data_IF_314830935513
#
_entry.id   IF_314830935513
#
_cell.length_a   1.000
_cell.length_b   1.000
_cell.length_c   1.000
_cell.angle_alpha   90.00
_cell.angle_beta   90.00
_cell.angle_gamma   90.00
#
_symmetry.space_group_name_H-M   'P 1'
#
loop_
_entity.id
_entity.type
_entity.pdbx_description
1 polymer ?
#
# COMPACT_ATOMS: atom_id res chain seq x y z
N UNK A 1 21.28 -10.61 4.99
CA UNK A 1 20.47 -10.32 4.59
C UNK A 1 19.75 -9.06 4.83
N UNK A 2 18.79 -8.98 3.75
CA UNK A 2 18.67 -8.03 3.57
C UNK A 2 16.98 -8.51 3.63
N UNK A 3 16.12 -7.94 4.26
CA UNK A 3 14.80 -8.09 3.90
C UNK A 3 14.23 -7.41 2.43
N UNK A 4 12.80 -8.36 2.24
CA UNK A 4 13.04 -7.44 1.22
C UNK A 4 11.79 -7.25 1.22
N UNK A 5 11.82 -5.81 1.48
CA UNK A 5 10.32 -4.95 1.89
C UNK A 5 10.13 -4.31 1.18
N UNK A 6 8.97 -3.73 0.86
CA UNK A 6 8.91 -2.57 -0.31
C UNK A 6 7.27 -2.24 0.55
N UNK A 7 6.81 -1.19 -0.11
CA UNK A 7 5.62 -0.37 -0.44
C UNK A 7 4.76 -0.87 -1.39
N UNK A 8 3.78 -0.56 -0.57
CA UNK A 8 2.35 -0.95 -1.84
C UNK A 8 1.63 0.40 -1.74
N UNK A 9 1.04 0.95 -3.41
CA UNK A 9 0.20 2.07 -2.81
C UNK A 9 -1.00 1.49 -3.86
N UNK A 10 -1.62 2.14 -3.26
CA UNK A 10 -3.15 2.23 -3.95
C UNK A 10 -3.07 3.81 -4.48
N UNK A 11 -3.36 3.57 -5.90
CA UNK A 11 -3.18 5.15 -7.22
C UNK A 11 -4.26 5.58 -7.52
N UNK A 12 -4.71 6.35 -8.07
CA UNK A 12 -5.75 6.83 -8.51
C UNK A 12 -4.68 7.54 -9.61
N UNK A 13 -5.01 7.22 -11.25
CA UNK A 13 -4.18 7.77 -12.24
C UNK A 13 -2.81 7.71 -11.58
N UNK A 14 -2.03 9.16 -11.43
CA UNK A 14 -0.49 9.36 -11.18
C UNK A 14 -0.59 9.96 -9.92
N UNK A 15 -1.49 9.80 -8.96
CA UNK A 15 -1.02 10.31 -7.38
C UNK A 15 -1.56 9.14 -6.43
N UNK A 16 -1.03 8.82 -5.46
CA UNK A 16 -1.20 7.27 -4.45
C UNK A 16 -2.58 8.14 -3.72
N UNK A 17 -2.98 7.55 -3.62
CA UNK A 17 -4.09 7.57 -2.49
C UNK A 17 -4.13 6.85 -0.75
N UNK A 18 -3.37 5.84 -0.71
CA UNK A 18 -2.83 4.88 0.66
C UNK A 18 -1.61 4.59 -0.10
N UNK A 19 -0.60 4.01 1.02
CA UNK A 19 0.29 3.56 0.75
C UNK A 19 0.44 3.04 1.99
N UNK A 20 1.12 1.13 2.19
CA UNK A 20 1.37 0.39 2.81
C UNK A 20 2.77 0.37 3.19
N UNK A 21 3.48 0.59 4.29
CA UNK A 21 4.40 0.09 4.55
C UNK A 21 4.60 -1.06 5.41
N UNK A 22 5.95 -1.83 5.42
CA UNK A 22 6.24 -3.33 6.54
C UNK A 22 6.94 -2.56 7.08
N UNK A 23 6.62 -2.01 8.32
CA UNK A 23 8.19 -1.99 9.64
C UNK A 23 7.89 -3.33 10.76
N UNK A 24 8.75 -2.94 11.46
CA UNK A 24 9.17 -3.71 12.13
C UNK A 24 7.80 -4.37 12.97
N UNK A 25 7.15 -3.33 13.34
CA UNK A 25 5.87 -4.24 14.26
C UNK A 25 4.85 -4.60 13.59
N UNK A 26 4.68 -4.38 12.31
CA UNK A 26 3.85 -4.55 11.42
C UNK A 26 3.62 -3.38 9.88
N UNK A 27 2.62 -3.94 9.60
CA UNK A 27 1.91 -2.62 8.38
C UNK A 27 1.74 -1.52 9.01
N UNK A 28 1.88 -0.33 8.13
CA UNK A 28 1.67 1.11 8.71
C UNK A 28 1.07 1.44 7.49
N UNK A 29 -0.33 1.93 7.65
CA UNK A 29 -0.78 2.92 6.33
C UNK A 29 -0.64 4.43 6.34
N UNK A 30 -0.25 4.58 5.40
CA UNK A 30 -0.38 6.39 5.24
C UNK A 30 -1.36 6.86 4.30
N UNK A 31 -2.31 7.85 5.11
CA UNK A 31 -3.15 8.56 4.22
C UNK A 31 -2.92 9.74 3.12
N UNK A 32 -3.46 9.37 2.46
CA UNK A 32 -3.24 10.83 1.20
C UNK A 32 -2.62 12.65 2.08
N UNK A 33 -3.21 12.50 3.23
CA UNK A 33 -2.78 13.57 4.05
C UNK A 33 -1.59 13.49 4.97
N UNK A 34 -0.90 12.31 4.92
CA UNK A 34 0.22 11.79 5.35
C UNK A 34 -0.32 11.78 7.04
N UNK A 35 -1.15 11.24 7.49
CA UNK A 35 -1.51 10.73 8.49
C UNK A 35 -1.36 8.61 8.56
N UNK A 36 -0.66 8.47 9.51
CA UNK A 36 -0.27 7.28 9.72
C UNK A 36 -0.55 6.46 10.69
N UNK A 37 -1.06 5.44 10.33
CA UNK A 37 -2.02 4.29 11.36
C UNK A 37 -1.38 2.90 11.31
N UNK A 38 -1.19 2.55 12.31
CA UNK A 38 -1.42 0.73 12.66
C UNK A 38 -2.29 0.22 11.32
N UNK A 39 -2.07 -1.09 10.81
CA UNK A 39 -2.74 -1.93 10.26
C UNK A 39 -2.29 -3.08 9.93
N UNK A 40 -3.52 -4.32 10.00
CA UNK A 40 -2.91 -5.86 10.12
C UNK A 40 -3.02 -5.91 8.70
N UNK A 41 -1.94 -6.92 8.41
CA UNK A 41 -2.14 -7.82 7.09
C UNK A 41 -3.48 -8.16 6.76
N UNK A 42 -4.60 -8.34 7.10
CA UNK A 42 -5.83 -8.71 6.93
C UNK A 42 -6.40 -7.26 6.80
N UNK A 43 -6.14 -6.21 7.30
CA UNK A 43 -6.84 -4.83 7.38
C UNK A 43 -6.43 -4.49 5.52
N UNK A 44 -5.16 -4.66 5.32
CA UNK A 44 -4.32 -4.03 4.02
C UNK A 44 -5.49 -4.50 2.80
N UNK A 45 -5.13 -5.99 3.50
CA UNK A 45 -5.80 -6.76 1.86
C UNK A 45 -7.32 -6.40 1.74
N UNK A 46 -7.86 -6.08 2.75
CA UNK A 46 -9.53 -5.50 2.55
C UNK A 46 -9.01 -4.39 2.12
N UNK A 47 -8.08 -3.45 2.71
CA UNK A 47 -8.15 -2.40 1.29
C UNK A 47 -7.49 -2.63 0.10
N UNK A 48 -7.05 -3.51 -0.41
CA UNK A 48 -6.07 -3.58 -1.62
C UNK A 48 -7.52 -4.48 -2.65
N UNK A 49 -7.77 -5.23 -2.05
CA UNK A 49 -8.86 -6.40 -2.95
C UNK A 49 -9.87 -5.57 -3.97
N UNK A 50 -10.31 -4.41 -3.49
CA UNK A 50 -11.39 -4.10 -4.33
C UNK A 50 -10.33 -2.91 -5.12
N UNK A 51 -9.71 -2.52 -5.04
CA UNK A 51 -8.64 -1.58 -5.83
C UNK A 51 -7.95 -2.87 -7.01
N UNK A 52 -7.61 -4.00 -6.46
CA UNK A 52 -7.43 -5.04 -7.39
C UNK A 52 -8.48 -5.80 -8.49
N UNK A 53 -9.33 -5.62 -7.80
CA UNK A 53 -10.73 -6.04 -8.24
C UNK A 53 -11.24 -5.57 -9.36
N UNK A 54 -11.20 -3.81 -9.77
CA UNK A 54 -11.36 -3.32 -10.32
C UNK A 54 -12.87 -2.47 -9.66
N UNK A 55 -13.30 -2.83 -8.51
CA UNK A 55 -14.41 -1.99 -7.98
C UNK A 55 -14.24 -0.86 -7.67
N UNK A 56 -13.31 -0.06 -7.70
CA UNK A 56 -13.09 1.41 -7.25
C UNK A 56 -13.12 2.20 -8.84
N UNK A 57 -13.24 0.87 -9.55
CA UNK A 57 -13.22 2.24 -11.06
C UNK A 57 -11.53 1.90 -11.96
N UNK A 58 -11.30 2.08 -12.68
CA UNK A 58 -10.49 1.57 -13.87
C UNK A 58 -9.40 2.49 -14.18
N UNK A 59 -9.58 3.73 -12.87
CA UNK A 59 -8.21 4.39 -12.58
C UNK A 59 -7.92 4.30 -11.18
N UNK A 60 -8.00 3.12 -10.73
CA UNK A 60 -7.74 2.84 -9.35
C UNK A 60 -6.75 1.47 -9.47
N UNK A 61 -5.64 1.99 -9.15
CA UNK A 61 -4.78 0.72 -9.54
C UNK A 61 -4.20 0.16 -8.11
N UNK A 62 -2.61 -0.57 -8.23
CA UNK A 62 -2.14 -0.65 -6.93
C UNK A 62 -0.72 -0.98 -7.81
N UNK A 63 0.62 -0.54 -7.06
CA UNK A 63 1.47 -0.43 -7.55
C UNK A 63 2.36 -0.76 -6.52
N UNK A 64 3.37 -1.83 -6.55
CA UNK A 64 3.99 -1.92 -5.54
C UNK A 64 5.54 -1.33 -5.94
N UNK A 65 6.20 -1.22 -5.28
CA UNK A 65 7.89 -0.60 -4.92
C UNK A 65 8.18 -1.21 -4.13
N UNK A 66 9.91 -2.32 -4.54
CA UNK A 66 10.57 -3.06 -4.12
C UNK A 66 11.25 -1.90 -2.97
N UNK A 67 12.07 -2.06 -1.61
CA UNK A 67 12.49 -1.04 -0.82
C UNK A 67 14.16 -1.21 -1.29
N UNK A 68 14.13 -2.67 -2.19
CA UNK A 68 15.63 -3.22 -2.07
C UNK A 68 16.82 -2.34 -2.96
N UNK A 69 17.32 -1.60 -2.21
CA UNK A 69 18.66 -0.86 -3.02
C UNK A 69 19.53 -1.35 -2.91
N UNK A 70 20.17 -2.38 -3.10
CA UNK A 70 21.20 -2.48 -3.82
C UNK A 70 21.47 -3.76 -3.95
#
# INVERSE_FOLDING_TARGET
MKNSECTIYIMFKDRWLQKFRKEKEGWMLTSSKGTVYPCTAEQMVSHLLPALAGIKGPHVTVKVEPDNKN
#
